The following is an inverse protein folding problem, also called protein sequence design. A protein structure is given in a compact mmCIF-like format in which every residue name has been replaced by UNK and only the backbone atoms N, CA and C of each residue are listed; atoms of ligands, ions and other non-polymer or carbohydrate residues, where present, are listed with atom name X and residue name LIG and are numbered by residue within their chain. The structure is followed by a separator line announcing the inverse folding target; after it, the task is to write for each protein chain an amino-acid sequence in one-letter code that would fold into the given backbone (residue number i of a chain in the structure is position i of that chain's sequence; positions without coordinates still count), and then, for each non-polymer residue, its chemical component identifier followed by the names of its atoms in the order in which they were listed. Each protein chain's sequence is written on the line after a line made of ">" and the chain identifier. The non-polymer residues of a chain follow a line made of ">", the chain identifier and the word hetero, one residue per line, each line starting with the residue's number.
data_IF_646043225767
#
_entry.id   IF_646043225767
#
_cell.length_a   1.000
_cell.length_b   1.000
_cell.length_c   1.000
_cell.angle_alpha   90.00
_cell.angle_beta   90.00
_cell.angle_gamma   90.00
#
_symmetry.space_group_name_H-M   'P 1'
#
loop_
_entity.id
_entity.type
_entity.pdbx_description
1 polymer ?
#
# COMPACT_ATOMS: atom_id res chain seq x y z
N UNK A 1 -7.16 28.69 14.67
CA UNK A 1 -8.17 28.19 14.22
C UNK A 1 -10.05 28.35 14.87
N UNK A 2 -9.74 28.55 16.08
CA UNK A 2 -11.30 28.54 17.18
C UNK A 2 -11.08 29.96 16.50
N UNK A 3 -10.49 30.96 16.59
CA UNK A 3 -10.99 32.40 17.17
C UNK A 3 -11.31 33.26 15.11
N UNK A 4 -11.36 32.37 14.13
CA UNK A 4 -12.04 32.36 12.77
C UNK A 4 -13.32 31.54 12.61
N UNK A 5 -13.93 30.70 13.49
CA UNK A 5 -15.06 30.06 13.46
C UNK A 5 -15.53 31.26 14.69
N UNK A 6 -15.33 31.61 15.33
CA UNK A 6 -16.15 32.49 16.42
C UNK A 6 -16.31 33.71 16.24
N UNK A 7 -15.96 34.46 14.77
CA UNK A 7 -15.96 35.82 14.28
C UNK A 7 -16.99 36.13 13.07
N UNK A 8 -18.10 34.83 12.66
CA UNK A 8 -19.07 34.86 11.51
C UNK A 8 -20.06 35.24 11.76
N UNK A 9 -20.28 35.38 12.71
CA UNK A 9 -21.84 36.40 13.28
C UNK A 9 -21.89 36.24 14.75
N UNK A 10 -22.29 37.31 14.98
CA UNK A 10 -22.60 37.72 16.58
C UNK A 10 -23.84 36.89 17.01
N UNK A 11 -24.57 36.87 16.25
CA UNK A 11 -25.93 36.47 16.37
C UNK A 11 -25.96 35.14 17.05
N UNK A 12 -25.35 34.20 16.17
CA UNK A 12 -25.18 32.52 16.08
C UNK A 12 -24.06 32.20 17.71
N UNK A 13 -23.51 33.11 17.51
CA UNK A 13 -22.13 32.41 18.61
C UNK A 13 -22.62 32.55 20.40
N UNK A 14 -23.58 33.33 20.11
CA UNK A 14 -24.39 34.05 21.91
C UNK A 14 -25.02 32.97 22.11
N UNK A 15 -25.84 32.26 21.05
CA UNK A 15 -27.42 31.30 21.69
C UNK A 15 -26.77 30.03 21.63
N UNK A 16 -25.63 29.08 20.28
CA UNK A 16 -25.67 28.02 20.27
C UNK A 16 -24.12 27.55 20.42
N UNK A 17 -23.06 27.95 20.73
CA UNK A 17 -21.27 27.69 20.48
C UNK A 17 -21.33 28.18 21.85
N UNK A 18 -21.06 27.92 23.03
CA UNK A 18 -20.80 28.30 24.04
C UNK A 18 -19.60 27.80 24.92
N UNK A 19 -19.02 26.73 24.04
CA UNK A 19 -17.78 25.79 24.55
C UNK A 19 -17.15 25.11 23.60
N UNK A 20 -15.59 25.37 23.04
CA UNK A 20 -15.21 24.53 22.07
C UNK A 20 -13.92 23.82 23.12
N UNK A 21 -13.90 22.40 22.56
CA UNK A 21 -12.82 21.97 23.41
C UNK A 21 -11.99 21.27 22.20
N UNK A 22 -10.98 21.36 22.32
CA UNK A 22 -9.57 20.69 21.32
C UNK A 22 -9.01 19.61 22.18
N UNK A 23 -9.07 18.83 21.28
CA UNK A 23 -8.08 16.84 22.11
C UNK A 23 -6.93 17.27 21.25
N UNK A 24 -5.76 16.64 21.21
CA UNK A 24 -4.83 16.24 20.55
C UNK A 24 -4.73 15.03 20.60
N UNK A 25 -4.13 14.19 19.58
CA UNK A 25 -3.97 12.90 19.39
C UNK A 25 -2.78 12.74 19.82
N UNK A 26 -2.38 11.91 20.68
CA UNK A 26 -1.06 10.82 20.98
C UNK A 26 -0.47 10.50 20.72
N UNK A 27 0.87 10.20 20.14
CA UNK A 27 1.25 9.55 19.17
C UNK A 27 0.63 9.61 17.87
N UNK A 28 0.61 10.75 16.87
CA UNK A 28 0.05 10.73 15.55
C UNK A 28 0.85 10.50 14.54
N UNK A 29 1.97 9.45 15.21
CA UNK A 29 2.84 8.55 14.05
C UNK A 29 2.22 7.43 13.74
N UNK A 30 2.06 6.84 12.29
CA UNK A 30 1.53 5.75 12.18
C UNK A 30 2.44 4.50 12.20
N UNK A 31 2.59 3.92 12.79
CA UNK A 31 3.33 2.84 13.19
C UNK A 31 2.56 1.36 13.43
N UNK A 32 2.96 0.90 12.29
CA UNK A 32 2.24 -0.51 12.57
C UNK A 32 1.69 -1.26 11.35
N UNK A 33 1.91 -0.33 10.23
CA UNK A 33 1.16 -1.13 9.15
C UNK A 33 2.08 -1.80 8.26
N UNK A 34 2.07 -2.92 7.39
CA UNK A 34 2.98 -3.73 6.77
C UNK A 34 2.76 -2.97 4.95
N UNK A 35 3.67 -3.04 4.55
CA UNK A 35 3.62 -3.27 2.97
C UNK A 35 3.44 -4.78 2.28
N UNK A 36 2.63 -4.34 1.23
CA UNK A 36 2.38 -5.28 0.57
C UNK A 36 3.57 -5.93 -0.12
N UNK A 37 3.92 -7.56 -0.10
CA UNK A 37 4.90 -8.24 -0.80
C UNK A 37 4.81 -8.96 -1.84
N UNK A 38 5.31 -8.90 -3.19
CA UNK A 38 5.87 -10.12 -4.17
C UNK A 38 7.38 -10.71 -3.95
N UNK A 39 7.72 -12.05 -3.34
CA UNK A 39 8.61 -12.41 -3.39
C UNK A 39 8.88 -14.07 -4.37
N UNK A 40 9.26 -13.80 -4.99
CA UNK A 40 9.57 -14.62 -6.43
C UNK A 40 11.65 -15.38 -6.26
N UNK A 41 11.28 -16.66 -6.07
CA UNK A 41 12.08 -17.45 -5.95
C UNK A 41 12.94 -18.28 -6.72
N UNK A 42 13.80 -18.11 -7.75
CA UNK A 42 14.33 -18.69 -8.59
C UNK A 42 14.83 -20.01 -8.35
N UNK A 43 14.63 -21.44 -8.61
CA UNK A 43 14.97 -22.61 -8.26
C UNK A 43 16.43 -22.97 -9.43
N UNK A 44 16.89 -23.96 -9.12
CA UNK A 44 18.37 -24.38 -9.59
C UNK A 44 17.99 -24.74 -10.92
N UNK A 45 16.65 -25.46 -11.72
CA UNK A 45 16.16 -25.88 -12.64
C UNK A 45 15.04 -25.17 -13.87
N UNK A 46 15.75 -23.82 -13.48
CA UNK A 46 15.26 -22.33 -14.56
C UNK A 46 15.85 -22.96 -15.78
N UNK A 47 14.71 -22.67 -17.11
CA UNK A 47 15.25 -22.87 -18.42
C UNK A 47 15.66 -21.08 -19.01
N UNK A 48 16.97 -21.08 -18.41
CA UNK A 48 17.41 -19.71 -19.23
C UNK A 48 18.22 -20.29 -20.30
N UNK A 49 18.39 -21.00 -20.75
CA UNK A 49 19.07 -21.54 -21.96
C UNK A 49 18.03 -21.54 -23.44
N UNK A 50 16.84 -20.86 -22.69
CA UNK A 50 16.06 -20.09 -24.09
C UNK A 50 16.15 -18.12 -24.34
N UNK A 51 16.53 -18.25 -23.31
CA UNK A 51 16.76 -16.50 -23.42
C UNK A 51 18.14 -16.15 -24.52
N UNK A 52 17.48 -15.16 -24.91
CA UNK A 52 18.41 -14.60 -26.10
C UNK A 52 18.86 -13.12 -25.71
N UNK A 53 20.25 -13.25 -26.31
CA UNK A 53 20.83 -12.11 -25.74
C UNK A 53 20.46 -10.43 -26.22
N UNK A 54 20.78 -10.00 -25.27
CA UNK A 54 20.36 -7.90 -25.65
C UNK A 54 18.86 -7.85 -26.13
N UNK A 55 18.18 -9.27 -25.66
CA UNK A 55 16.55 -8.91 -25.87
C UNK A 55 15.81 -8.80 -24.78
N UNK A 56 14.72 -8.12 -24.77
CA UNK A 56 13.44 -7.46 -24.14
C UNK A 56 12.44 -9.05 -23.80
N UNK A 57 12.30 -9.38 -22.84
CA UNK A 57 11.12 -9.86 -22.34
C UNK A 57 10.48 -9.37 -21.04
N UNK A 58 9.16 -9.97 -21.06
CA UNK A 58 8.20 -9.58 -20.42
C UNK A 58 7.63 -10.52 -19.50
N UNK A 59 8.03 -10.23 -18.01
CA UNK A 59 7.44 -10.76 -16.79
C UNK A 59 5.98 -10.43 -16.32
N UNK A 60 4.90 -10.98 -16.42
CA UNK A 60 3.83 -11.35 -16.13
C UNK A 60 3.83 -12.08 -14.41
N UNK A 61 3.62 -10.66 -13.27
CA UNK A 61 3.90 -11.31 -11.96
C UNK A 61 2.23 -11.21 -11.14
N UNK A 62 2.43 -12.46 -10.81
CA UNK A 62 0.66 -12.53 -9.71
C UNK A 62 -0.45 -12.27 -10.69
N UNK A 63 0.15 -12.91 -11.86
CA UNK A 63 -1.39 -12.80 -13.07
C UNK A 63 -1.36 -11.35 -13.38
N UNK A 64 -1.11 -10.40 -13.36
CA UNK A 64 -1.52 -9.16 -13.04
C UNK A 64 -0.30 -8.05 -13.54
N UNK A 65 0.65 -7.86 -12.83
CA UNK A 65 1.28 -6.93 -13.34
C UNK A 65 2.29 -7.44 -14.31
N UNK A 66 2.93 -6.60 -15.18
CA UNK A 66 4.01 -6.80 -16.36
C UNK A 66 4.94 -5.83 -16.14
N UNK A 67 6.37 -6.82 -16.37
CA UNK A 67 7.47 -5.29 -16.20
C UNK A 67 8.15 -6.23 -17.29
N UNK A 68 8.95 -5.31 -17.58
CA UNK A 68 10.15 -5.43 -19.08
C UNK A 68 11.36 -5.89 -18.45
N UNK A 69 12.22 -7.00 -18.84
CA UNK A 69 13.10 -7.49 -18.41
C UNK A 69 14.62 -7.17 -19.86
N UNK A 70 15.45 -6.74 -19.74
CA UNK A 70 16.32 -6.92 -20.67
C UNK A 70 17.43 -7.94 -20.51
N UNK A 71 18.23 -8.51 -21.34
CA UNK A 71 19.29 -9.56 -20.86
C UNK A 71 20.60 -8.56 -21.57
N UNK A 72 21.46 -9.22 -20.89
CA UNK A 72 22.72 -8.77 -21.53
C UNK A 72 23.18 -9.36 -22.84
N UNK A 73 23.91 -8.70 -23.06
CA UNK A 73 25.43 -9.47 -24.47
C UNK A 73 25.19 -11.07 -23.22
N UNK A 74 25.78 -11.54 -22.77
CA UNK A 74 25.90 -12.69 -21.78
C UNK A 74 24.14 -13.34 -21.47
N UNK A 75 23.39 -14.38 -21.93
CA UNK A 75 22.91 -14.74 -21.32
C UNK A 75 22.90 -15.27 -19.72
N UNK A 76 22.47 -15.09 -18.76
CA UNK A 76 22.08 -15.64 -17.67
C UNK A 76 21.84 -17.20 -17.24
N UNK A 77 23.44 -17.42 -17.12
CA UNK A 77 23.35 -18.96 -17.27
C UNK A 77 22.45 -19.91 -15.73
N UNK A 78 22.38 -18.93 -14.72
CA UNK A 78 21.84 -18.92 -13.35
C UNK A 78 20.74 -18.70 -13.29
N UNK A 79 20.16 -19.17 -12.02
CA UNK A 79 18.86 -18.48 -11.06
C UNK A 79 19.00 -16.95 -10.68
N UNK A 80 20.73 -16.45 -10.36
CA UNK A 80 20.84 -15.83 -9.72
C UNK A 80 21.54 -14.45 -11.07
N UNK A 81 21.63 -14.57 -12.26
CA UNK A 81 21.92 -13.96 -12.97
C UNK A 81 20.17 -13.71 -13.61
N UNK A 82 19.30 -14.77 -13.73
CA UNK A 82 17.59 -14.48 -13.97
C UNK A 82 17.29 -13.43 -12.92
N UNK A 83 17.14 -13.41 -11.40
CA UNK A 83 17.08 -12.80 -10.57
C UNK A 83 17.60 -11.31 -10.73
N UNK A 84 18.61 -11.11 -10.92
CA UNK A 84 19.11 -9.77 -11.63
C UNK A 84 18.76 -8.80 -12.71
N UNK A 85 17.98 -9.68 -13.42
CA UNK A 85 17.17 -8.72 -14.22
C UNK A 85 16.10 -7.78 -14.00
N UNK A 86 15.68 -8.47 -12.85
CA UNK A 86 14.70 -7.61 -12.45
C UNK A 86 15.24 -6.64 -11.18
N UNK A 87 16.59 -6.34 -11.57
CA UNK A 87 16.88 -5.43 -10.52
C UNK A 87 16.73 -3.72 -11.51
N UNK A 88 15.82 -2.85 -10.27
CA UNK A 88 15.74 -1.54 -10.71
C UNK A 88 14.10 -1.61 -11.71
N UNK A 89 13.56 -2.76 -11.46
CA UNK A 89 12.02 -2.90 -12.08
C UNK A 89 11.38 -2.66 -11.12
N UNK A 90 10.21 -2.02 -11.44
CA UNK A 90 9.49 -1.48 -10.95
C UNK A 90 7.66 -1.78 -11.45
N UNK A 91 6.69 -1.84 -11.47
CA UNK A 91 5.30 -1.44 -11.43
C UNK A 91 4.40 -0.80 -10.78
N UNK A 92 2.97 -0.81 -11.09
CA UNK A 92 2.16 0.43 -10.45
C UNK A 92 0.93 -0.46 -11.33
N UNK A 93 0.04 -0.54 -9.75
CA UNK A 93 -1.31 -1.12 -9.35
C UNK A 93 -2.23 -0.98 -8.61
N UNK A 94 -3.30 -0.17 -9.24
CA UNK A 94 -4.31 0.22 -8.37
C UNK A 94 -3.81 1.62 -7.37
N UNK A 95 -2.59 2.28 -7.98
CA UNK A 95 -2.25 4.07 -7.72
C UNK A 95 -1.10 3.24 -6.30
N UNK A 96 -0.38 2.11 -6.65
CA UNK A 96 0.07 1.41 -5.67
C UNK A 96 1.40 1.00 -6.01
N UNK A 97 2.83 1.86 -6.03
CA UNK A 97 4.26 1.43 -6.45
C UNK A 97 4.83 0.31 -6.06
N UNK A 98 5.29 -0.76 -6.62
CA UNK A 98 5.82 -1.71 -6.10
C UNK A 98 7.44 -1.38 -6.87
N UNK A 99 8.28 -1.58 -5.95
CA UNK A 99 9.56 -1.62 -6.27
C UNK A 99 10.17 -2.89 -6.02
N UNK A 100 11.02 -3.49 -7.05
CA UNK A 100 12.40 -4.51 -6.91
C UNK A 100 13.15 -4.31 -6.48
N UNK A 101 13.73 -5.46 -5.36
CA UNK A 101 14.90 -5.47 -4.68
C UNK A 101 15.37 -6.99 -4.82
N UNK A 102 16.89 -7.51 -5.22
CA UNK A 102 17.10 -8.59 -5.87
C UNK A 102 18.27 -9.08 -4.48
N UNK A 103 17.93 -10.40 -4.22
CA UNK A 103 18.97 -10.88 -3.19
C UNK A 103 19.27 -12.31 -3.46
N UNK A 104 20.37 -12.76 -3.88
CA UNK A 104 20.81 -13.59 -4.72
C UNK A 104 20.04 -14.05 -5.93
N UNK A 105 19.05 -15.36 -5.61
CA UNK A 105 18.43 -15.89 -6.55
C UNK A 105 16.76 -15.22 -6.40
N UNK A 106 16.35 -14.72 -5.30
CA UNK A 106 15.45 -14.02 -4.91
C UNK A 106 14.84 -12.24 -5.40
N UNK A 107 13.98 -12.52 -6.06
CA UNK A 107 13.49 -11.14 -6.36
C UNK A 107 12.15 -10.74 -5.24
N UNK A 108 12.28 -9.67 -4.53
CA UNK A 108 11.11 -9.16 -3.68
C UNK A 108 10.42 -7.82 -4.09
N UNK A 109 9.09 -7.93 -4.51
CA UNK A 109 8.18 -6.75 -5.00
C UNK A 109 8.07 -6.15 -3.50
N UNK A 110 8.01 -4.92 -3.37
CA UNK A 110 7.60 -4.30 -1.75
C UNK A 110 7.05 -3.28 -2.62
N UNK A 111 5.89 -3.15 -1.89
CA UNK A 111 4.96 -1.43 -1.97
C UNK A 111 5.58 -0.59 -1.68
N UNK A 112 5.60 0.60 -1.84
CA UNK A 112 5.90 1.98 -1.63
C UNK A 112 5.03 2.24 -0.32
N UNK A 113 3.90 1.75 -0.59
CA UNK A 113 3.14 2.48 0.87
C UNK A 113 2.57 0.84 1.87
N UNK A 114 2.38 1.57 2.97
CA UNK A 114 1.88 0.74 3.72
C UNK A 114 0.47 0.02 3.87
N UNK A 115 -0.39 -0.72 2.62
CA UNK A 115 -1.40 -0.89 2.43
C UNK A 115 -1.65 -2.27 2.07
N UNK A 116 -3.25 -2.83 2.25
CA UNK A 116 -3.30 -3.92 1.39
C UNK A 116 -3.37 -3.92 0.19
N UNK A 117 -2.91 -4.92 -0.78
CA UNK A 117 -2.98 -4.85 -2.17
C UNK A 117 -2.99 -6.07 -2.29
N UNK A 118 -4.15 -6.65 -2.78
CA UNK A 118 -4.80 -8.04 -3.10
C UNK A 118 -5.01 -7.84 -4.43
N UNK A 119 -5.30 -9.58 -4.44
CA UNK A 119 -5.53 -10.24 -5.97
C UNK A 119 -4.27 -10.52 -7.32
N UNK A 120 -3.13 -10.61 -6.51
CA UNK A 120 -2.05 -11.50 -6.95
C UNK A 120 -2.14 -12.85 -7.16
N UNK A 121 -1.94 -13.68 -7.90
CA UNK A 121 -1.98 -15.03 -7.61
C UNK A 121 0.04 -15.22 -7.50
N UNK A 122 -0.20 -16.48 -7.25
CA UNK A 122 1.60 -17.42 -6.78
C UNK A 122 1.82 -17.52 -7.99
N UNK A 123 2.29 -16.90 -8.82
CA UNK A 123 2.38 -17.03 -9.88
C UNK A 123 3.56 -16.36 -10.70
N UNK A 124 4.27 -16.07 -11.66
CA UNK A 124 5.22 -15.64 -12.66
C UNK A 124 5.07 -16.62 -14.21
N UNK A 125 5.35 -15.90 -14.72
CA UNK A 125 5.18 -16.05 -16.57
C UNK A 125 6.69 -14.92 -17.22
N UNK A 126 6.72 -15.24 -17.94
CA UNK A 126 7.63 -14.87 -19.19
C UNK A 126 7.31 -15.27 -20.39
N UNK A 127 7.44 -13.81 -21.05
CA UNK A 127 7.04 -14.13 -22.22
C UNK A 127 8.29 -13.28 -23.32
N UNK A 128 7.88 -13.14 -24.78
CA UNK A 128 8.63 -12.71 -25.51
C UNK A 128 8.41 -11.23 -26.24
N UNK A 129 7.03 -11.23 -26.09
CA UNK A 129 6.07 -9.91 -26.64
C UNK A 129 5.40 -9.14 -25.56
N UNK A 130 5.08 -8.02 -25.24
CA UNK A 130 3.99 -7.53 -24.57
C UNK A 130 2.82 -7.49 -24.05
N UNK A 131 2.50 -8.36 -25.03
CA UNK A 131 0.71 -8.79 -25.49
C UNK A 131 1.07 -10.18 -24.91
N UNK A 132 2.00 -10.65 -24.11
CA UNK A 132 1.95 -11.81 -23.43
C UNK A 132 1.56 -13.14 -23.76
N UNK A 133 1.32 -13.67 -25.31
CA UNK A 133 0.58 -14.25 -25.88
C UNK A 133 1.21 -15.74 -25.73
N UNK A 134 2.81 -15.97 -25.58
CA UNK A 134 3.45 -17.28 -25.72
C UNK A 134 4.24 -17.35 -24.22
N UNK A 135 3.77 -18.03 -22.88
CA UNK A 135 4.50 -18.03 -22.48
C UNK A 135 6.06 -19.16 -21.85
N UNK A 136 6.97 -18.56 -21.57
CA UNK A 136 8.13 -19.32 -21.89
C UNK A 136 8.58 -20.35 -21.22
N UNK A 137 7.46 -20.53 -19.93
CA UNK A 137 7.83 -21.32 -18.64
C UNK A 137 9.01 -21.18 -17.94
N UNK A 138 8.28 -20.84 -16.56
CA UNK A 138 8.93 -20.32 -15.60
C UNK A 138 8.96 -21.40 -14.46
N UNK A 139 9.15 -22.76 -14.97
CA UNK A 139 8.63 -24.09 -14.20
C UNK A 139 9.66 -23.87 -13.10
N UNK A 140 9.55 -24.30 -11.97
CA UNK A 140 10.50 -23.89 -10.94
C UNK A 140 10.72 -22.79 -10.04
N UNK A 141 10.22 -21.63 -10.65
CA UNK A 141 9.93 -20.34 -9.43
C UNK A 141 8.82 -20.58 -8.39
N UNK A 142 9.00 -20.45 -7.28
CA UNK A 142 8.39 -20.03 -6.61
C UNK A 142 8.12 -19.00 -5.87
N UNK A 143 6.75 -18.19 -6.01
CA UNK A 143 6.45 -17.50 -5.70
C UNK A 143 5.05 -16.96 -4.68
N UNK A 144 5.76 -16.23 -3.59
CA UNK A 144 4.98 -15.98 -2.37
C UNK A 144 4.33 -14.43 -2.12
N UNK A 145 2.87 -14.33 -2.34
CA UNK A 145 2.08 -13.14 -1.69
C UNK A 145 2.26 -12.96 -0.35
N UNK A 146 2.50 -11.49 0.27
CA UNK A 146 1.91 -11.32 1.58
C UNK A 146 1.52 -9.94 1.20
N UNK A 147 -0.06 -9.70 1.91
CA UNK A 147 -0.52 -9.10 1.84
C UNK A 147 -0.26 -7.84 2.99
N UNK A 148 0.09 -6.85 2.68
CA UNK A 148 0.07 -5.40 3.52
C UNK A 148 -0.98 -5.36 4.56
N UNK A 149 -0.96 -4.35 5.25
CA UNK A 149 -1.46 -3.75 5.95
C UNK A 149 -1.60 -2.55 6.27
N UNK A 150 -2.68 -1.69 6.28
CA UNK A 150 -2.64 -0.09 6.46
C UNK A 150 -2.45 0.15 7.99
N UNK A 151 -2.13 0.79 8.28
CA UNK A 151 -1.93 1.75 9.66
C UNK A 151 -2.94 2.53 10.22
N UNK A 152 -3.76 1.91 11.16
CA UNK A 152 -4.60 2.11 11.90
C UNK A 152 -4.44 2.92 13.02
N UNK A 153 -3.05 2.91 13.51
CA UNK A 153 -3.17 3.37 15.00
C UNK A 153 -3.66 4.90 15.20
N UNK A 154 -2.98 5.77 13.73
CA UNK A 154 -3.26 7.17 14.28
C UNK A 154 -4.88 7.33 14.19
N UNK A 155 -5.32 6.24 13.47
CA UNK A 155 -7.12 6.51 13.48
C UNK A 155 -7.80 5.58 14.90
N UNK A 156 -6.92 4.95 15.48
CA UNK A 156 -7.37 4.54 16.79
C UNK A 156 -7.23 5.53 17.69
N UNK A 157 -6.06 6.00 17.70
CA UNK A 157 -5.95 7.16 18.86
C UNK A 157 -6.75 8.36 18.51
N UNK A 158 -7.24 8.58 17.22
CA UNK A 158 -8.12 10.15 16.87
C UNK A 158 -9.68 9.58 17.70
N UNK A 159 -9.98 8.24 17.10
CA UNK A 159 -11.25 7.41 17.90
C UNK A 159 -11.63 7.96 19.30
N UNK A 160 -10.31 7.24 20.06
CA UNK A 160 -9.78 7.00 21.28
C UNK A 160 -9.88 8.58 22.19
N UNK A 161 -9.35 9.47 21.42
CA UNK A 161 -9.66 10.63 21.45
C UNK A 161 -10.79 11.91 21.68
N UNK A 162 -11.64 11.61 20.93
CA UNK A 162 -12.90 12.08 20.48
C UNK A 162 -13.84 11.22 21.44
N UNK A 163 -13.61 10.08 21.75
CA UNK A 163 -14.54 9.23 22.83
C UNK A 163 -13.85 9.77 24.63
N UNK A 164 -12.80 9.79 24.55
CA UNK A 164 -12.28 10.62 26.00
C UNK A 164 -12.92 12.16 26.08
N UNK A 165 -13.40 12.36 24.58
CA UNK A 165 -13.54 14.18 25.13
C UNK A 165 -15.60 13.28 25.39
N UNK A 166 -16.40 12.61 24.62
CA UNK A 166 -17.41 12.48 24.56
C UNK A 166 -18.14 11.94 26.10
N UNK A 167 -17.20 11.34 26.61
CA UNK A 167 -17.06 10.58 28.05
C UNK A 167 -17.04 11.78 29.20
N UNK A 168 -16.38 13.12 28.97
CA UNK A 168 -16.52 13.78 29.74
C UNK A 168 -17.55 15.14 29.30
N UNK A 169 -18.04 15.39 28.07
CA UNK A 169 -19.18 16.05 27.79
C UNK A 169 -19.83 15.59 26.59
N UNK A 170 -20.82 15.24 26.33
CA UNK A 170 -21.79 15.21 25.34
C UNK A 170 -22.13 15.96 24.84
N UNK A 171 -22.67 17.55 25.19
CA UNK A 171 -22.97 18.21 24.82
C UNK A 171 -22.72 19.09 23.59
N UNK A 172 -21.91 18.22 22.09
CA UNK A 172 -21.23 18.95 21.16
C UNK A 172 -21.95 18.22 19.87
N UNK A 173 -22.40 19.07 18.72
CA UNK A 173 -23.04 19.11 17.85
C UNK A 173 -22.42 18.60 16.63
N UNK A 174 -20.97 18.95 16.83
CA UNK A 174 -20.14 18.90 15.56
C UNK A 174 -18.57 18.75 15.84
N UNK A 175 -17.74 17.80 15.02
CA UNK A 175 -16.61 17.87 15.17
C UNK A 175 -15.64 18.41 13.82
N UNK A 176 -14.90 19.53 14.29
CA UNK A 176 -13.79 19.75 13.17
C UNK A 176 -12.07 19.05 14.00
N UNK A 177 -11.93 18.68 12.37
CA UNK A 177 -10.82 18.05 12.31
C UNK A 177 -9.64 18.67 11.14
N UNK A 178 -8.29 18.70 11.70
CA UNK A 178 -7.46 18.89 10.91
C UNK A 178 -6.44 17.98 9.81
N UNK A 179 -6.84 16.35 10.30
CA UNK A 179 -6.54 15.39 10.07
C UNK A 179 -7.35 14.78 8.57
N UNK A 180 -6.09 14.90 7.70
CA UNK A 180 -6.60 14.65 6.27
C UNK A 180 -6.27 13.45 6.09
N UNK A 181 -5.74 12.69 6.18
CA UNK A 181 -5.27 11.00 6.44
C UNK A 181 -6.44 10.26 5.94
N UNK A 182 -6.72 9.72 5.20
CA UNK A 182 -8.45 9.00 4.54
C UNK A 182 -8.68 7.79 5.30
N UNK A 183 -7.60 6.92 5.96
CA UNK A 183 -8.10 5.71 6.80
C UNK A 183 -8.37 6.74 8.18
N UNK A 184 -7.89 7.80 8.89
CA UNK A 184 -8.49 8.60 9.88
C UNK A 184 -10.29 9.30 9.47
N UNK A 185 -9.97 9.88 8.21
CA UNK A 185 -11.37 10.30 8.18
C UNK A 185 -12.42 9.28 7.73
N UNK A 186 -11.91 7.71 7.44
CA UNK A 186 -12.85 7.19 7.00
C UNK A 186 -13.73 6.31 8.78
N UNK A 187 -12.44 6.33 9.33
CA UNK A 187 -12.13 5.83 10.56
C UNK A 187 -13.68 6.72 11.77
N UNK A 188 -13.45 8.28 11.35
CA UNK A 188 -14.67 9.46 11.89
C UNK A 188 -16.13 9.07 11.19
N UNK A 189 -15.73 8.96 10.07
CA UNK A 189 -17.19 8.87 9.66
C UNK A 189 -18.11 7.56 10.24
N UNK A 190 -17.00 6.53 9.80
CA UNK A 190 -17.54 5.26 10.69
C UNK A 190 -18.20 5.38 12.08
N UNK A 191 -17.27 6.25 12.73
CA UNK A 191 -17.74 6.18 13.93
C UNK A 191 -18.88 7.14 14.65
N UNK A 192 -19.18 8.38 13.44
CA UNK A 192 -19.86 9.07 13.43
C UNK A 192 -21.20 8.33 12.86
N UNK A 193 -21.31 7.76 11.97
CA UNK A 193 -22.45 6.70 11.64
C UNK A 193 -22.81 5.68 13.12
N UNK A 194 -22.00 5.22 13.53
CA UNK A 194 -22.10 4.14 14.62
C UNK A 194 -22.87 5.01 16.30
N UNK A 195 -22.84 6.09 16.37
CA UNK A 195 -22.44 6.46 17.18
C UNK A 195 -24.73 7.79 17.00
N UNK A 196 -25.56 6.98 16.59
CA UNK A 196 -26.44 7.74 16.03
C UNK A 196 -26.91 8.49 17.43
N UNK A 197 -27.37 9.66 17.66
CA UNK A 197 -28.24 9.94 18.70
C UNK A 197 -29.77 9.05 19.11
N UNK A 198 -29.58 8.48 20.60
CA UNK A 198 -31.20 7.71 20.36
C UNK A 198 -32.11 9.07 21.25
#
# INVERSE_FOLDING_TARGET
>A
MADKMFNQDNTLADTLIRKVRVAGIENPQNVGGTASRIEIAFGENMPTETLEASTAYYAKIGGKAVVEITTSEEVPVDCTGLAKLFAGTSFEEDGVKFTAAVDDNTVTYTSTTRTAVSGYAESISLYKDADCFEDMGLSGAVVSVSVGKADTTKAENLIAAIEDLRDHNDDWYFILTDVTDPVCVTALCKWAESTEPT
#
